data_IF_705197337295
#
_entry.id   IF_705197337295
#
_cell.length_a   1.000
_cell.length_b   1.000
_cell.length_c   1.000
_cell.angle_alpha   90.00
_cell.angle_beta   90.00
_cell.angle_gamma   90.00
#
_symmetry.space_group_name_H-M   'P 1'
#
loop_
_entity.id
_entity.type
_entity.pdbx_description
1 polymer ?
#
# COMPACT_ATOMS: atom_id res chain seq x y z
N UNK A 1 15.36 21.80 9.09
CA UNK A 1 14.00 20.74 9.01
C UNK A 1 13.83 20.24 7.71
N UNK A 2 15.11 20.17 6.60
CA UNK A 2 14.84 20.07 5.00
C UNK A 2 14.85 18.52 4.71
N UNK A 3 15.45 17.87 5.72
CA UNK A 3 16.21 16.44 4.68
C UNK A 3 14.94 15.05 4.82
N UNK A 4 13.62 15.50 5.37
CA UNK A 4 12.69 14.40 5.41
C UNK A 4 11.76 13.98 4.18
N UNK A 5 11.95 15.24 3.32
CA UNK A 5 11.36 15.26 2.21
C UNK A 5 12.13 15.06 1.29
N UNK A 6 13.00 14.68 0.70
CA UNK A 6 13.94 14.23 -0.10
C UNK A 6 13.21 12.81 -0.37
N UNK A 7 12.75 12.17 0.79
CA UNK A 7 12.23 10.71 0.94
C UNK A 7 11.11 10.22 0.29
N UNK A 8 10.46 11.20 0.00
CA UNK A 8 9.12 11.11 -0.90
C UNK A 8 9.43 10.75 -2.43
N UNK A 9 10.16 11.77 -2.67
CA UNK A 9 10.63 11.57 -4.29
C UNK A 9 12.10 10.28 -4.37
N UNK A 10 12.34 9.25 -3.27
CA UNK A 10 12.94 8.49 -3.68
C UNK A 10 12.04 7.34 -3.98
N UNK A 11 11.02 7.52 -3.79
CA UNK A 11 10.54 6.09 -4.50
C UNK A 11 10.04 6.19 -5.97
N UNK A 12 9.99 7.23 -6.49
CA UNK A 12 9.86 7.68 -8.18
C UNK A 12 11.43 7.61 -8.85
N UNK A 13 12.49 8.24 -7.37
CA UNK A 13 13.86 7.22 -8.04
C UNK A 13 14.31 5.72 -8.53
N UNK A 14 13.45 5.14 -7.44
CA UNK A 14 13.28 3.90 -7.46
C UNK A 14 12.93 3.17 -8.33
N UNK A 15 11.43 3.75 -9.14
CA UNK A 15 10.85 3.33 -10.56
C UNK A 15 11.71 3.50 -11.81
N UNK A 16 12.49 4.87 -11.71
CA UNK A 16 14.00 4.98 -12.90
C UNK A 16 14.49 4.06 -12.65
N UNK A 17 15.13 4.03 -10.90
CA UNK A 17 16.72 3.17 -11.03
C UNK A 17 16.12 1.75 -11.74
N UNK A 18 15.71 1.11 -11.21
CA UNK A 18 14.83 -0.44 -11.67
C UNK A 18 14.90 -0.50 -13.52
N UNK A 19 14.74 0.75 -13.99
CA UNK A 19 14.32 0.71 -15.31
C UNK A 19 13.19 -0.29 -15.41
N UNK A 20 11.99 -0.07 -15.00
CA UNK A 20 10.69 -0.67 -15.15
C UNK A 20 9.80 0.31 -15.69
N UNK A 21 9.37 -0.07 -17.07
CA UNK A 21 8.52 1.02 -18.22
C UNK A 21 7.45 1.12 -17.39
N UNK A 22 6.77 2.60 -17.22
CA UNK A 22 5.90 3.30 -16.51
C UNK A 22 4.56 2.50 -17.40
N UNK A 23 4.81 2.03 -18.53
CA UNK A 23 3.59 1.34 -19.58
C UNK A 23 3.37 0.08 -18.68
N UNK A 24 4.54 -0.77 -18.07
CA UNK A 24 3.94 -1.93 -18.22
C UNK A 24 2.64 -1.81 -16.30
N UNK A 25 2.75 -0.72 -15.96
CA UNK A 25 1.44 -0.57 -15.13
C UNK A 25 0.21 -0.40 -15.42
N UNK A 26 0.09 0.34 -16.42
CA UNK A 26 -1.42 0.54 -16.84
C UNK A 26 -2.21 -0.41 -17.64
N UNK A 27 -1.15 -1.97 -17.66
CA UNK A 27 -2.18 -3.07 -18.06
C UNK A 27 -2.71 -4.44 -16.98
N UNK A 28 -2.23 -3.91 -15.96
CA UNK A 28 -2.74 -5.08 -15.02
C UNK A 28 -3.82 -5.16 -14.35
N UNK A 29 -5.37 -5.25 -15.35
CA UNK A 29 -6.40 -5.45 -15.36
C UNK A 29 -6.31 -7.27 -15.32
N UNK A 30 -5.29 -7.89 -14.35
CA UNK A 30 -5.15 -9.18 -14.58
C UNK A 30 -5.44 -9.53 -13.51
N UNK A 31 -6.86 -10.54 -13.09
CA UNK A 31 -7.29 -11.17 -11.80
C UNK A 31 -6.31 -12.38 -12.19
N UNK A 32 -5.64 -12.69 -11.46
CA UNK A 32 -4.18 -13.89 -10.90
C UNK A 32 -5.78 -14.06 -10.35
N UNK A 33 -5.40 -15.97 -10.08
CA UNK A 33 -6.26 -16.53 -9.60
C UNK A 33 -5.73 -16.74 -8.10
N UNK A 34 -6.78 -16.32 -7.47
CA UNK A 34 -6.70 -16.45 -5.49
C UNK A 34 -5.94 -17.97 -5.61
N UNK A 35 -4.84 -17.80 -5.30
CA UNK A 35 -4.09 -19.05 -4.87
C UNK A 35 -4.75 -19.59 -3.63
N UNK A 36 -5.58 -19.81 -3.12
CA UNK A 36 -5.89 -20.57 -1.41
C UNK A 36 -5.12 -20.74 -0.54
N UNK A 37 -4.59 -20.24 0.00
CA UNK A 37 -3.50 -20.63 0.70
C UNK A 37 -4.11 -20.91 2.43
N UNK A 38 -5.00 -21.88 2.11
CA UNK A 38 -5.49 -22.76 3.37
C UNK A 38 -4.39 -23.22 3.74
N UNK A 39 -3.38 -23.25 4.61
CA UNK A 39 -3.27 -23.94 6.31
C UNK A 39 -1.76 -22.71 6.29
N UNK A 40 -1.83 -23.23 7.82
CA UNK A 40 -0.49 -22.76 9.18
C UNK A 40 -1.02 -21.69 9.61
N UNK A 41 -2.48 -21.44 10.12
CA UNK A 41 -2.38 -21.44 11.66
C UNK A 41 -3.00 -22.22 12.47
N UNK A 42 -1.99 -23.07 13.20
CA UNK A 42 -2.39 -24.03 14.24
C UNK A 42 -2.76 -23.32 15.09
N UNK A 43 -4.13 -23.25 15.72
CA UNK A 43 -4.84 -22.62 16.78
C UNK A 43 -5.06 -23.39 18.04
N UNK A 44 -3.80 -23.96 18.83
CA UNK A 44 -4.41 -25.09 19.97
C UNK A 44 -5.37 -24.20 20.53
N UNK A 45 -6.49 -24.74 20.69
CA UNK A 45 -7.58 -24.95 21.50
C UNK A 45 -8.06 -26.07 22.51
N UNK A 46 -7.55 -25.76 23.30
CA UNK A 46 -7.79 -27.06 24.78
C UNK A 46 -9.50 -28.03 24.52
N UNK A 47 -8.72 -29.22 24.82
CA UNK A 47 -9.84 -30.25 24.52
C UNK A 47 -11.20 -29.94 25.89
N UNK A 48 -12.49 -30.47 25.37
CA UNK A 48 -13.64 -30.89 26.57
C UNK A 48 -14.31 -31.33 25.83
N UNK A 49 -14.22 -32.86 25.77
CA UNK A 49 -15.41 -33.46 25.87
C UNK A 49 -16.56 -33.54 25.14
N UNK A 50 -16.61 -34.83 24.62
CA UNK A 50 -18.20 -34.84 23.80
C UNK A 50 -18.06 -36.05 22.67
N UNK A 51 -18.08 -37.84 23.03
CA UNK A 51 -18.20 -38.56 21.94
C UNK A 51 -19.79 -38.37 21.51
N UNK A 52 -20.29 -38.44 20.42
CA UNK A 52 -21.64 -39.15 19.63
C UNK A 52 -20.78 -39.97 18.04
N UNK A 53 -20.86 -40.57 17.64
CA UNK A 53 -20.87 -41.54 16.95
C UNK A 53 -21.96 -40.93 15.74
N UNK A 54 -22.24 -40.35 14.47
CA UNK A 54 -23.37 -40.20 13.69
C UNK A 54 -22.45 -39.70 12.49
N UNK A 55 -22.88 -41.14 11.52
CA UNK A 55 -22.55 -40.72 9.86
C UNK A 55 -23.17 -39.98 9.39
N UNK A 56 -23.22 -38.46 9.38
CA UNK A 56 -23.72 -37.70 8.64
C UNK A 56 -23.51 -37.20 7.58
N UNK A 57 -23.50 -37.27 6.10
CA UNK A 57 -23.03 -36.84 4.98
C UNK A 57 -22.83 -35.55 4.51
N UNK A 58 -21.07 -35.38 4.71
CA UNK A 58 -20.83 -33.95 4.75
C UNK A 58 -21.40 -32.99 3.04
N UNK A 59 -22.68 -33.05 3.35
CA UNK A 59 -22.37 -31.28 2.62
C UNK A 59 -21.84 -30.23 2.45
N UNK A 60 -21.10 -30.00 2.00
CA UNK A 60 -19.95 -29.00 1.64
C UNK A 60 -20.63 -27.80 2.04
N UNK A 61 -21.24 -27.36 2.66
CA UNK A 61 -21.67 -26.10 2.99
C UNK A 61 -20.70 -24.83 2.09
N UNK A 62 -21.28 -24.48 1.28
CA UNK A 62 -20.22 -23.06 0.62
C UNK A 62 -20.20 -22.24 2.25
N UNK A 63 -19.23 -21.97 2.12
CA UNK A 63 -17.90 -21.12 3.27
C UNK A 63 -18.63 -19.90 3.12
N UNK A 64 -19.63 -19.37 3.27
CA UNK A 64 -19.81 -17.67 3.42
C UNK A 64 -19.00 -17.07 2.68
N UNK A 65 -18.99 -16.92 1.34
CA UNK A 65 -18.00 -15.69 1.10
C UNK A 65 -18.82 -14.22 1.91
N UNK A 66 -17.99 -13.79 2.76
CA UNK A 66 -17.33 -12.73 3.66
C UNK A 66 -17.18 -11.58 2.89
N UNK A 67 -18.69 -11.34 2.07
CA UNK A 67 -18.68 -9.82 1.66
C UNK A 67 -18.73 -9.17 3.08
N UNK A 68 -17.53 -8.80 3.41
CA UNK A 68 -17.57 -7.70 4.35
C UNK A 68 -18.54 -6.50 4.37
N UNK A 69 -19.63 -6.10 4.77
CA UNK A 69 -20.68 -5.27 4.28
C UNK A 69 -19.81 -3.99 5.51
N UNK A 70 -18.82 -3.07 4.58
CA UNK A 70 -17.79 -2.48 4.69
C UNK A 70 -19.12 -1.29 5.47
N UNK A 71 -18.78 -0.93 6.84
CA UNK A 71 -19.43 0.42 7.51
C UNK A 71 -19.81 1.19 6.27
N UNK A 72 -20.75 1.66 5.83
CA UNK A 72 -21.64 2.56 5.39
C UNK A 72 -20.85 3.55 5.51
N UNK A 73 -19.99 4.63 4.52
CA UNK A 73 -19.50 5.80 4.50
C UNK A 73 -20.36 6.96 3.94
N UNK A 74 -20.23 7.93 4.48
CA UNK A 74 -21.11 9.08 4.38
C UNK A 74 -20.48 10.42 3.85
N UNK A 75 -18.98 10.05 3.94
CA UNK A 75 -18.25 11.09 3.43
C UNK A 75 -16.63 10.68 3.11
N UNK A 76 -15.95 10.61 1.92
CA UNK A 76 -15.00 9.94 2.01
C UNK A 76 -13.91 11.16 2.15
N UNK A 77 -12.64 11.18 2.88
CA UNK A 77 -11.24 11.88 2.73
C UNK A 77 -11.28 12.78 1.32
N UNK A 78 -10.67 13.46 1.01
CA UNK A 78 -10.22 14.00 0.01
C UNK A 78 -9.03 13.43 -0.75
N UNK A 79 -8.94 13.57 -2.35
CA UNK A 79 -8.53 12.73 -2.92
C UNK A 79 -7.35 12.96 -2.80
N UNK A 80 -6.80 14.01 -1.91
CA UNK A 80 -5.39 14.29 -1.66
C UNK A 80 -4.37 13.37 -1.23
N UNK A 81 -4.95 12.98 -0.01
CA UNK A 81 -4.49 12.01 1.06
C UNK A 81 -4.43 10.50 0.27
N UNK A 82 -5.05 10.63 -1.36
CA UNK A 82 -4.56 8.94 -1.80
C UNK A 82 -3.48 9.53 -2.47
N UNK A 83 -2.82 10.64 -3.22
CA UNK A 83 -1.86 10.44 -4.20
C UNK A 83 -0.86 9.78 -3.84
N UNK A 84 -0.07 10.14 -2.43
CA UNK A 84 0.98 9.42 -1.47
C UNK A 84 1.42 7.97 -2.06
N UNK A 85 -0.32 7.38 -1.01
CA UNK A 85 -0.55 5.90 -1.61
C UNK A 85 -0.44 5.58 -3.16
N UNK A 86 -1.08 6.38 -4.09
CA UNK A 86 -0.80 5.96 -5.19
C UNK A 86 0.85 5.48 -5.86
N UNK A 87 1.73 6.66 -5.26
CA UNK A 87 3.24 6.62 -5.54
C UNK A 87 3.24 5.06 -4.66
N UNK A 88 3.28 4.98 -3.27
CA UNK A 88 3.50 3.98 -2.89
C UNK A 88 3.10 2.24 -3.85
N UNK A 89 1.90 2.34 -3.93
CA UNK A 89 1.94 1.56 -5.03
C UNK A 89 2.71 1.05 -6.04
N UNK A 90 2.96 1.89 -6.61
CA UNK A 90 3.91 1.79 -7.85
C UNK A 90 5.35 1.43 -7.59
N UNK A 91 5.60 2.08 -6.53
CA UNK A 91 7.37 1.49 -5.91
C UNK A 91 7.08 0.02 -5.30
N UNK A 92 5.92 -0.39 -4.68
CA UNK A 92 5.74 -1.59 -4.21
C UNK A 92 5.91 -2.65 -5.60
N UNK A 93 4.86 -1.83 -6.46
CA UNK A 93 4.94 -2.95 -7.58
C UNK A 93 6.37 -3.20 -8.69
N UNK A 94 6.96 -1.83 -8.57
CA UNK A 94 8.63 -2.20 -9.05
C UNK A 94 9.41 -2.37 -8.51
N UNK A 95 8.69 -2.98 -7.28
CA UNK A 95 10.18 -3.64 -6.02
C UNK A 95 9.43 -5.01 -6.81
N UNK A 96 8.11 -5.58 -6.62
CA UNK A 96 7.89 -7.01 -6.83
C UNK A 96 8.51 -7.32 -8.21
N UNK A 97 7.95 -6.97 -9.08
CA UNK A 97 9.03 -6.58 -10.58
C UNK A 97 10.12 -7.31 -10.87
N UNK A 98 10.94 -6.49 -10.11
CA UNK A 98 12.58 -6.05 -9.22
C UNK A 98 12.75 -7.82 -9.01
N UNK A 99 12.21 -8.31 -7.68
CA UNK A 99 12.41 -9.48 -6.79
C UNK A 99 12.25 -10.70 -7.76
N UNK A 100 12.07 -10.50 -9.01
CA UNK A 100 11.95 -11.29 -9.76
C UNK A 100 13.73 -11.81 -10.56
N UNK A 101 14.30 -10.61 -10.39
CA UNK A 101 15.63 -10.22 -10.72
C UNK A 101 16.61 -10.34 -9.25
N UNK A 102 17.30 -11.61 -9.43
CA UNK A 102 18.45 -11.58 -7.95
C UNK A 102 19.76 -10.37 -8.60
N UNK A 103 19.80 -9.73 -9.75
CA UNK A 103 20.94 -9.02 -9.70
C UNK A 103 20.37 -7.43 -9.01
N UNK A 104 18.83 -6.99 -9.09
CA UNK A 104 18.55 -6.35 -8.77
C UNK A 104 18.35 -6.28 -6.62
N UNK A 105 18.28 -7.56 -6.16
CA UNK A 105 18.59 -7.49 -4.56
C UNK A 105 18.96 -6.39 -4.03
N UNK A 106 20.66 -6.39 -4.11
CA UNK A 106 21.28 -5.56 -3.48
C UNK A 106 20.78 -3.55 -3.32
N UNK A 107 19.80 -3.56 -4.65
CA UNK A 107 19.18 -2.16 -4.71
C UNK A 107 18.31 -1.93 -4.34
N UNK A 108 17.01 -3.54 -4.05
CA UNK A 108 16.32 -3.47 -3.35
C UNK A 108 16.29 -2.90 -1.90
N UNK A 109 17.51 -4.13 -1.51
CA UNK A 109 17.68 -4.28 0.17
C UNK A 109 17.99 -2.72 0.60
N UNK A 110 19.03 -1.71 -0.32
CA UNK A 110 19.30 -0.59 0.12
C UNK A 110 18.07 0.32 0.17
N UNK A 111 16.90 0.05 -0.85
CA UNK A 111 15.74 1.16 -0.34
C UNK A 111 15.09 0.90 0.26
N UNK A 112 14.51 -0.61 0.92
CA UNK A 112 13.90 -1.03 2.19
C UNK A 112 14.52 -0.85 3.59
N UNK A 113 15.99 -0.49 3.51
CA UNK A 113 16.84 -0.27 4.59
C UNK A 113 16.85 1.63 4.38
N UNK A 114 16.25 2.22 3.59
CA UNK A 114 16.36 3.61 3.94
C UNK A 114 14.48 3.78 3.93
N UNK A 115 13.85 3.16 3.79
CA UNK A 115 12.93 3.35 3.78
C UNK A 115 11.78 3.18 5.32
N UNK A 116 12.67 2.11 6.03
CA UNK A 116 12.25 1.91 7.40
C UNK A 116 13.81 2.29 8.27
N UNK A 117 14.68 2.97 7.87
CA UNK A 117 15.85 4.23 8.45
C UNK A 117 15.13 5.09 8.98
N UNK A 118 15.44 6.37 9.81
CA UNK A 118 14.85 7.07 10.66
C UNK A 118 14.04 7.13 11.85
N UNK A 119 13.80 6.16 12.27
CA UNK A 119 13.03 6.00 13.48
C UNK A 119 11.27 7.16 13.18
N UNK A 120 11.23 7.61 14.13
CA UNK A 120 9.81 8.67 14.13
C UNK A 120 10.19 8.87 12.60
N UNK A 121 10.62 9.56 11.75
CA UNK A 121 10.63 10.18 10.61
C UNK A 121 11.04 9.35 9.68
N UNK A 122 10.94 8.09 9.59
CA UNK A 122 10.94 7.27 8.69
C UNK A 122 10.07 7.01 7.74
N UNK A 123 10.01 6.90 6.18
CA UNK A 123 8.84 6.31 5.45
C UNK A 123 8.05 6.08 5.73
N UNK A 124 7.91 5.04 6.68
CA UNK A 124 6.87 3.92 6.88
C UNK A 124 6.33 4.49 7.50
N UNK A 125 6.95 5.37 8.84
CA UNK A 125 5.95 6.24 9.59
C UNK A 125 5.28 7.05 9.06
N UNK A 126 6.10 7.63 8.20
CA UNK A 126 4.78 9.05 7.15
C UNK A 126 3.54 8.12 6.24
N UNK A 127 4.29 7.09 5.46
CA UNK A 127 2.63 6.56 4.97
C UNK A 127 2.02 5.36 6.28
N UNK A 128 2.11 4.86 7.75
CA UNK A 128 1.57 4.67 8.47
C UNK A 128 0.62 5.96 9.05
N UNK A 129 1.59 7.06 8.90
CA UNK A 129 0.89 8.11 9.45
C UNK A 129 -0.37 8.82 8.59
N UNK A 130 -0.02 8.90 6.90
CA UNK A 130 -1.43 9.39 6.37
C UNK A 130 -2.48 8.50 5.75
N UNK A 131 -1.69 7.10 6.43
CA UNK A 131 -3.21 5.87 6.82
C UNK A 131 -4.34 6.06 7.51
N UNK A 132 -3.33 6.53 9.01
CA UNK A 132 -4.26 6.25 10.13
C UNK A 132 -5.26 8.01 9.78
N UNK A 133 -4.29 9.00 9.40
CA UNK A 133 -5.21 10.36 9.22
C UNK A 133 -6.31 10.14 8.10
N UNK A 134 -6.08 9.28 7.18
CA UNK A 134 -7.21 9.32 5.99
C UNK A 134 -8.15 8.48 6.68
N UNK A 135 -8.13 7.20 7.69
CA UNK A 135 -8.94 6.53 8.50
C UNK A 135 -9.72 6.70 9.42
N UNK A 136 -9.37 8.06 9.71
CA UNK A 136 -9.82 9.09 11.01
C UNK A 136 -10.98 9.89 10.36
N UNK A 137 -10.45 10.58 9.19
CA UNK A 137 -11.32 11.68 8.61
C UNK A 137 -12.36 10.92 7.86
N UNK A 138 -12.49 9.68 7.87
CA UNK A 138 -13.33 9.05 7.12
C UNK A 138 -15.18 9.43 7.95
N UNK A 139 -15.89 10.07 7.25
CA UNK A 139 -17.26 9.86 7.84
C UNK A 139 -18.23 9.24 7.39
N UNK A 140 -18.91 8.12 8.78
CA UNK A 140 -19.32 7.38 8.52
C UNK A 140 -20.89 7.75 9.03
N UNK A 141 -22.02 7.06 8.37
CA UNK A 141 -23.51 6.97 8.34
C UNK A 141 -23.28 7.04 10.01
N UNK A 142 -24.17 8.05 10.55
CA UNK A 142 -24.70 8.31 11.71
C UNK A 142 -25.82 7.09 12.15
N UNK A 143 -26.03 6.03 11.28
CA UNK A 143 -27.07 5.32 12.08
C UNK A 143 -26.02 3.64 11.55
N UNK A 144 -24.97 4.14 11.27
CA UNK A 144 -24.11 2.86 11.06
C UNK A 144 -24.06 2.16 12.51
N UNK A 145 -24.01 1.08 12.74
CA UNK A 145 -23.22 0.70 14.15
C UNK A 145 -21.87 0.71 14.73
N UNK A 146 -21.75 1.42 16.18
CA UNK A 146 -20.35 1.81 16.11
C UNK A 146 -19.46 0.21 15.45
N UNK A 147 -19.78 -0.76 16.48
CA UNK A 147 -19.03 -1.99 16.06
C UNK A 147 -18.42 -2.05 14.90
N UNK A 148 -19.54 -1.63 13.72
CA UNK A 148 -18.72 -1.67 12.49
C UNK A 148 -17.51 -0.73 11.81
N UNK A 149 -18.22 0.20 12.22
CA UNK A 149 -17.06 1.67 12.09
C UNK A 149 -15.61 0.77 12.96
N UNK A 150 -15.66 0.70 13.76
CA UNK A 150 -14.19 0.21 14.14
C UNK A 150 -13.65 -1.32 13.84
N UNK A 151 -14.71 -2.14 13.45
CA UNK A 151 -13.87 -3.08 12.44
C UNK A 151 -13.61 -2.55 11.44
N UNK A 152 -14.07 -1.81 9.97
CA UNK A 152 -13.92 -0.94 9.18
C UNK A 152 -12.26 -0.61 9.19
N UNK A 153 -12.32 0.75 10.30
CA UNK A 153 -11.23 1.29 10.55
C UNK A 153 -9.62 0.38 11.01
N UNK A 154 -10.03 -0.90 11.14
CA UNK A 154 -9.31 -1.79 12.19
C UNK A 154 -9.29 -2.41 10.66
N UNK A 155 -9.74 -2.97 9.71
CA UNK A 155 -9.35 -3.65 8.55
C UNK A 155 -8.46 -2.95 7.53
N UNK A 156 -9.05 -2.01 7.43
CA UNK A 156 -8.21 -0.63 6.73
C UNK A 156 -6.65 -0.34 7.17
N UNK A 157 -6.42 -0.14 8.83
CA UNK A 157 -5.36 -0.25 9.57
C UNK A 157 -4.19 -1.50 8.98
N UNK A 158 -5.04 -2.68 9.46
CA UNK A 158 -4.26 -4.31 9.31
C UNK A 158 -3.64 -4.23 7.87
N UNK A 159 -4.38 -3.57 6.59
CA UNK A 159 -3.79 -4.04 5.62
C UNK A 159 -2.82 -3.05 5.27
N UNK A 160 -2.33 -1.92 5.29
CA UNK A 160 -1.37 -1.18 5.61
C UNK A 160 -0.35 -1.85 6.54
N UNK A 161 -0.52 -2.13 7.86
CA UNK A 161 0.29 -2.97 8.67
C UNK A 161 1.04 -4.19 7.69
N UNK A 162 0.15 -4.78 6.96
CA UNK A 162 0.38 -5.93 6.73
C UNK A 162 1.17 -5.06 5.57
N UNK A 163 1.27 -4.57 4.77
CA UNK A 163 2.10 -4.38 3.69
C UNK A 163 3.50 -3.72 4.27
N UNK A 164 3.66 -3.36 5.23
CA UNK A 164 4.75 -2.86 5.85
C UNK A 164 5.54 -4.12 6.67
N UNK A 165 4.86 -4.98 6.67
CA UNK A 165 5.57 -6.02 7.84
C UNK A 165 6.43 -6.87 6.36
N UNK A 166 5.26 -6.90 5.27
CA UNK A 166 5.90 -7.29 3.87
C UNK A 166 7.15 -7.18 3.51
N UNK A 167 7.13 -6.34 3.35
CA UNK A 167 7.81 -5.23 3.12
C UNK A 167 9.66 -5.17 3.97
N UNK A 168 9.43 -5.65 5.21
CA UNK A 168 10.08 -5.34 6.09
C UNK A 168 10.40 -7.12 6.45
N UNK A 169 10.02 -7.99 6.13
CA UNK A 169 10.29 -9.43 5.88
C UNK A 169 11.05 -9.76 4.83
N UNK A 170 10.51 -8.90 3.22
CA UNK A 170 11.42 -8.69 2.33
C UNK A 170 12.79 -8.53 2.34
N UNK A 171 13.22 -7.40 3.23
CA UNK A 171 14.38 -6.81 3.35
C UNK A 171 15.10 -7.63 4.17
N UNK A 172 14.98 -8.45 4.90
CA UNK A 172 15.19 -9.41 5.83
C UNK A 172 15.39 -10.64 5.02
N UNK A 173 14.51 -10.81 4.51
CA UNK A 173 14.99 -12.10 3.25
C UNK A 173 16.39 -11.85 2.24
N UNK A 174 16.18 -10.49 1.76
CA UNK A 174 17.29 -10.42 1.10
C UNK A 174 18.92 -10.94 1.46
N UNK A 175 19.42 -11.21 1.06
CA UNK A 175 21.18 -12.07 1.58
C UNK A 175 21.50 -10.80 1.89
N UNK A 176 22.23 -10.29 2.67
CA UNK A 176 23.21 -9.25 2.98
C UNK A 176 24.70 -9.33 1.84
N UNK A 177 25.19 -10.49 1.62
CA UNK A 177 26.22 -11.40 1.13
C UNK A 177 25.70 -11.72 -0.34
N UNK A 178 26.18 -11.89 -1.69
CA UNK A 178 25.91 -12.67 -2.65
C UNK A 178 26.36 -14.17 -2.64
N UNK A 179 27.09 -14.52 -1.55
CA UNK A 179 26.93 -15.76 -1.24
C UNK A 179 26.20 -16.44 -0.03
N UNK A 180 25.34 -15.67 0.49
CA UNK A 180 24.28 -16.05 1.60
C UNK A 180 23.62 -17.19 1.18
N UNK A 181 22.89 -17.60 1.72
CA UNK A 181 22.43 -18.85 1.79
C UNK A 181 20.98 -18.30 2.19
N UNK A 182 20.22 -18.26 0.93
CA UNK A 182 18.21 -17.35 1.03
C UNK A 182 17.51 -18.32 0.39
N UNK A 183 16.32 -17.91 0.43
CA UNK A 183 14.64 -19.08 0.17
C UNK A 183 14.12 -17.54 -1.06
N UNK A 184 14.52 -18.05 -2.12
CA UNK A 184 14.24 -17.07 -3.43
C UNK A 184 12.49 -17.14 -3.01
N UNK A 185 11.68 -18.09 -2.92
CA UNK A 185 10.52 -17.70 -2.39
C UNK A 185 9.74 -17.13 -1.87
N UNK A 186 10.80 -16.82 -0.84
CA UNK A 186 10.12 -16.06 0.17
C UNK A 186 10.34 -14.84 0.19
N UNK A 187 11.31 -14.60 -0.76
CA UNK A 187 11.59 -13.29 -1.35
C UNK A 187 10.30 -12.47 -2.11
N UNK A 188 10.10 -13.60 -3.00
CA UNK A 188 9.07 -13.57 -4.05
C UNK A 188 7.79 -13.27 -3.36
N UNK A 189 7.19 -13.43 -1.89
CA UNK A 189 6.19 -14.43 -1.17
C UNK A 189 5.89 -12.99 -0.56
N UNK A 190 7.21 -12.28 -0.23
CA UNK A 190 6.74 -11.03 0.78
C UNK A 190 6.42 -10.12 -0.17
N UNK A 191 7.47 -9.79 -1.43
CA UNK A 191 7.12 -8.73 -2.50
C UNK A 191 5.66 -8.70 -2.61
N UNK A 192 5.25 -9.60 -3.15
CA UNK A 192 3.78 -10.07 -3.38
C UNK A 192 2.85 -10.11 -2.36
N UNK A 193 3.13 -10.09 -1.28
CA UNK A 193 2.67 -9.82 0.07
C UNK A 193 2.04 -8.50 0.44
N UNK A 194 3.29 -7.47 -0.10
CA UNK A 194 3.24 -6.35 0.02
C UNK A 194 2.06 -5.86 -1.18
N UNK A 195 2.12 -6.36 -2.10
CA UNK A 195 0.95 -6.25 -3.11
C UNK A 195 -0.04 -5.67 -2.95
N UNK A 196 -0.25 -7.14 -2.62
CA UNK A 196 -1.93 -7.95 -2.44
C UNK A 196 -2.56 -7.38 -1.23
N UNK A 197 -1.84 -6.56 -0.52
CA UNK A 197 -2.34 -5.97 0.83
C UNK A 197 -2.68 -4.57 0.68
N UNK A 198 -1.60 -3.40 0.15
CA UNK A 198 -1.69 -2.76 -0.49
C UNK A 198 -3.61 -2.43 -1.39
N UNK A 199 -2.90 -3.33 -2.32
CA UNK A 199 -4.11 -3.60 -3.86
C UNK A 199 -5.95 -3.79 -2.84
N UNK A 200 -5.47 -4.96 -1.76
CA UNK A 200 -6.86 -5.17 -1.18
C UNK A 200 -7.39 -3.91 -0.31
N UNK A 201 -6.43 -2.90 0.24
CA UNK A 201 -6.48 -1.55 0.99
C UNK A 201 -7.15 -0.33 0.13
N UNK A 202 -6.54 -0.50 -1.23
CA UNK A 202 -7.49 0.42 -2.41
C UNK A 202 -8.86 -0.12 -2.34
N UNK A 203 -9.05 -1.24 -2.50
CA UNK A 203 -10.46 -2.19 -2.83
C UNK A 203 -11.62 -1.45 -1.95
N UNK A 204 -10.92 -0.99 -0.92
CA UNK A 204 -12.19 -0.48 0.53
C UNK A 204 -11.95 0.72 -0.39
N UNK A 205 -11.76 1.84 -1.11
CA UNK A 205 -12.27 3.46 -1.21
C UNK A 205 -12.84 3.53 -2.40
N UNK A 206 -13.75 4.32 -2.58
CA UNK A 206 -14.50 4.41 -4.14
C UNK A 206 -13.32 4.77 -5.36
N UNK A 207 -13.74 3.73 -6.49
CA UNK A 207 -12.37 3.61 -7.68
C UNK A 207 -12.64 4.99 -8.30
N UNK A 208 -13.68 6.01 -8.27
CA UNK A 208 -13.41 7.42 -8.94
C UNK A 208 -12.69 8.08 -8.05
N UNK A 209 -12.32 7.86 -6.93
CA UNK A 209 -11.39 8.52 -5.58
C UNK A 209 -9.73 8.37 -6.14
N UNK A 210 -10.05 6.90 -6.24
CA UNK A 210 -8.65 5.80 -6.84
C UNK A 210 -7.96 6.91 -8.14
N UNK A 211 -9.13 6.52 -9.14
CA UNK A 211 -8.65 7.21 -10.08
C UNK A 211 -8.14 8.45 -10.45
N UNK A 212 -9.25 9.58 -9.98
CA UNK A 212 -8.67 10.78 -9.83
C UNK A 212 -7.43 10.89 -9.12
N UNK A 213 -6.83 10.50 -7.95
CA UNK A 213 -5.77 10.29 -7.09
C UNK A 213 -4.60 9.87 -8.12
N UNK A 214 -4.74 8.68 -8.74
CA UNK A 214 -3.77 8.33 -9.73
C UNK A 214 -3.63 9.42 -11.15
N UNK A 215 -4.36 9.92 -11.61
CA UNK A 215 -4.29 11.16 -12.22
C UNK A 215 -4.00 12.27 -11.74
N UNK A 216 -3.80 12.78 -10.44
CA UNK A 216 -3.53 13.86 -10.08
C UNK A 216 -1.89 13.67 -9.61
N UNK A 217 -1.92 12.22 -9.15
CA UNK A 217 -0.39 11.82 -9.33
C UNK A 217 0.61 12.18 -10.86
N UNK A 218 -0.22 11.40 -11.60
CA UNK A 218 0.67 11.55 -13.23
C UNK A 218 0.52 13.04 -13.55
N UNK A 219 -0.36 13.98 -13.23
CA UNK A 219 0.14 14.99 -14.02
C UNK A 219 0.90 15.91 -12.84
N UNK A 220 1.04 15.69 -11.51
CA UNK A 220 2.36 16.35 -11.00
C UNK A 220 3.81 16.02 -11.05
N UNK A 221 3.47 14.38 -12.09
CA UNK A 221 4.69 13.99 -12.04
C UNK A 221 5.55 14.39 -13.70
N UNK A 222 4.10 15.15 -13.96
CA UNK A 222 4.96 15.83 -15.98
C UNK A 222 5.03 16.95 -15.72
N UNK A 223 4.25 17.89 -14.88
CA UNK A 223 4.89 18.91 -13.79
C UNK A 223 5.78 19.19 -13.60
N UNK A 224 7.02 18.23 -12.86
CA UNK A 224 8.24 18.07 -12.20
C UNK A 224 9.13 18.04 -13.20
N UNK A 225 9.46 18.56 -13.88
CA UNK A 225 10.06 19.46 -15.21
C UNK A 225 11.88 18.92 -14.77
N UNK A 226 12.17 19.53 -13.37
CA UNK A 226 13.72 19.05 -13.11
C UNK A 226 13.56 17.59 -12.70
N UNK A 227 12.71 16.68 -12.07
CA UNK A 227 12.54 15.75 -11.97
C UNK A 227 13.23 15.59 -10.40
N UNK A 228 13.12 16.66 -9.18
CA UNK A 228 13.44 16.97 -8.06
C UNK A 228 12.40 15.57 -7.30
N UNK A 229 11.32 15.94 -7.49
CA UNK A 229 10.18 15.06 -7.19
C UNK A 229 9.22 16.04 -6.54
N UNK A 230 9.51 17.19 -6.83
CA UNK A 230 8.44 18.07 -6.52
C UNK A 230 7.78 18.98 -7.39
N UNK A 231 7.37 19.87 -7.47
CA UNK A 231 6.60 21.05 -8.82
C UNK A 231 6.57 21.99 -7.63
N UNK A 232 7.40 23.30 -8.41
CA UNK A 232 7.24 24.45 -7.83
C UNK A 232 6.35 25.25 -8.18
N UNK A 233 5.84 26.60 -7.73
CA UNK A 233 5.12 27.24 -8.10
C UNK A 233 4.93 27.33 -9.60
N UNK A 234 5.96 27.54 -10.52
CA UNK A 234 5.79 27.53 -11.41
C UNK A 234 5.74 26.37 -12.65
N UNK A 235 6.22 25.03 -11.99
CA UNK A 235 5.89 24.14 -12.89
C UNK A 235 4.77 23.86 -12.31
N UNK A 236 3.77 24.04 -11.38
CA UNK A 236 2.15 24.16 -11.16
C UNK A 236 1.40 25.00 -12.01
N UNK A 237 2.17 25.78 -12.70
CA UNK A 237 1.32 25.94 -13.85
C UNK A 237 1.09 24.90 -15.25
N UNK A 238 2.16 24.20 -15.54
CA UNK A 238 1.88 23.27 -15.90
C UNK A 238 0.79 21.95 -15.44
N UNK A 239 0.40 22.19 -14.54
CA UNK A 239 -1.04 21.64 -14.20
C UNK A 239 -2.40 22.38 -14.56
N UNK A 240 -2.61 21.10 -15.17
CA UNK A 240 -4.41 21.40 -15.14
C UNK A 240 -5.09 21.77 -14.01
N UNK A 241 -6.02 22.90 -14.41
CA UNK A 241 -6.74 23.70 -13.32
C UNK A 241 -7.21 23.09 -11.89
N UNK A 242 -8.36 21.92 -12.62
CA UNK A 242 -8.92 20.89 -11.72
C UNK A 242 -7.73 20.26 -11.01
N UNK A 243 -6.88 19.88 -11.09
CA UNK A 243 -6.02 19.70 -10.32
C UNK A 243 -5.05 20.35 -9.41
N UNK A 244 -4.86 21.52 -9.89
CA UNK A 244 -4.10 22.49 -8.94
C UNK A 244 -4.51 22.77 -7.71
N UNK A 245 -5.61 23.15 -7.35
CA UNK A 245 -6.47 23.11 -6.10
C UNK A 245 -5.92 21.68 -5.20
N UNK A 246 -6.25 20.58 -5.83
CA UNK A 246 -6.09 19.30 -5.26
C UNK A 246 -4.37 19.48 -4.63
N UNK A 247 -3.60 19.89 -5.53
CA UNK A 247 -2.32 19.40 -5.68
C UNK A 247 -1.50 20.46 -4.58
N UNK A 248 -2.35 21.85 -4.50
CA UNK A 248 -1.92 22.76 -3.36
C UNK A 248 -2.10 22.39 -2.06
N UNK A 249 -3.60 21.84 -2.17
CA UNK A 249 -4.18 21.28 -0.48
C UNK A 249 -3.42 19.91 0.19
N UNK A 250 -2.89 18.80 -1.27
CA UNK A 250 -1.82 17.86 -1.00
C UNK A 250 -0.05 18.59 -0.09
N UNK A 251 -0.09 19.88 -0.92
CA UNK A 251 0.89 20.45 -0.60
C UNK A 251 0.87 20.42 1.54
N UNK A 252 -0.43 21.16 2.01
CA UNK A 252 -0.76 21.73 2.84
C UNK A 252 -0.93 20.29 3.95
N UNK A 253 -0.93 19.57 3.47
CA UNK A 253 -1.39 18.22 4.15
C UNK A 253 0.16 17.45 4.34
N UNK A 254 0.87 17.85 3.27
CA UNK A 254 2.31 16.74 3.72
C UNK A 254 3.10 17.77 5.00
N UNK A 255 2.66 18.92 4.85
CA UNK A 255 3.51 20.23 5.30
C UNK A 255 4.66 20.59 4.44
N UNK A 256 4.42 20.99 3.45
CA UNK A 256 5.72 21.62 2.40
C UNK A 256 4.94 22.73 2.44
N UNK A 257 3.68 23.11 3.00
CA UNK A 257 3.46 25.01 2.92
C UNK A 257 3.83 25.24 4.43
N UNK A 258 5.04 24.84 4.98
CA UNK A 258 5.91 26.21 6.06
C UNK A 258 6.02 27.26 5.04
N UNK A 259 5.48 28.46 4.80
CA UNK A 259 5.86 29.33 4.00
C UNK A 259 7.00 30.02 5.29
#
# INVERSE_FOLDING_TARGET
MNSSWKSLCLLGFLIASLEVPIEAFSTSSQTSPIRDQSDRRSFVTQTLGGIVSGAGILTSSPSPSFAYDTARVQKWPGVEYLEPFCEFQLAIQAVAIAAEDESKYPLIKKRLEQFFKGAVMSERNLYAGIALTYTNKIKYDPQELPNYVQLDQQERFNLVEDTMINLKNLMVSIPATPTATYNKQDILDYANGATVSLKRWFALIPKEDVDKAMKLFMVSRFADANKDGRVDLEESEAIPEEYRELWKKRLGFIGALTI
#
